data_IF_629014353057
#
_entry.id   IF_629014353057
#
_cell.length_a   1.000
_cell.length_b   1.000
_cell.length_c   1.000
_cell.angle_alpha   90.00
_cell.angle_beta   90.00
_cell.angle_gamma   90.00
#
_symmetry.space_group_name_H-M   'P 1'
#
loop_
_entity.id
_entity.type
_entity.pdbx_description
1 polymer ?
#
# COMPACT_ATOMS: atom_id res chain seq x y z
N UNK A 1 59.61 -38.65 -41.38
CA UNK A 1 60.34 -37.74 -40.63
C UNK A 1 59.97 -37.68 -39.57
N UNK A 2 60.82 -37.94 -38.74
CA UNK A 2 61.01 -37.73 -37.54
C UNK A 2 60.43 -36.76 -36.27
N UNK A 3 59.78 -36.94 -35.39
CA UNK A 3 60.34 -37.65 -33.88
C UNK A 3 60.14 -37.49 -32.62
N UNK A 4 58.64 -37.95 -31.96
CA UNK A 4 58.99 -37.97 -30.54
C UNK A 4 59.41 -36.93 -29.61
N UNK A 5 58.25 -36.42 -28.30
CA UNK A 5 58.95 -37.01 -27.02
C UNK A 5 57.95 -36.21 -26.01
N UNK A 6 57.05 -37.54 -25.25
CA UNK A 6 56.19 -36.90 -24.07
C UNK A 6 57.24 -36.63 -22.49
N UNK A 7 56.51 -36.08 -21.63
CA UNK A 7 57.13 -36.53 -20.63
C UNK A 7 56.28 -35.32 -19.57
N UNK A 8 55.55 -35.81 -18.44
CA UNK A 8 55.29 -36.23 -16.99
C UNK A 8 56.31 -35.56 -16.15
N UNK A 9 55.12 -35.94 -15.14
CA UNK A 9 55.55 -35.79 -13.31
C UNK A 9 56.10 -34.18 -13.26
N UNK A 10 55.16 -34.25 -11.42
CA UNK A 10 55.11 -35.06 -10.37
C UNK A 10 54.43 -34.55 -9.60
N UNK A 11 53.76 -35.20 -8.60
CA UNK A 11 52.72 -35.03 -7.50
C UNK A 11 53.44 -34.46 -6.45
N UNK A 12 52.54 -33.37 -5.35
CA UNK A 12 53.34 -34.01 -3.80
C UNK A 12 51.71 -33.59 -2.81
N UNK A 13 51.19 -34.58 -1.73
CA UNK A 13 50.26 -34.67 -0.77
C UNK A 13 51.06 -34.32 0.19
N UNK A 14 50.71 -34.10 1.56
CA UNK A 14 50.59 -34.84 2.98
C UNK A 14 50.15 -33.35 3.95
N UNK A 15 49.23 -33.42 4.49
CA UNK A 15 48.59 -33.81 6.02
C UNK A 15 49.12 -33.86 6.81
N UNK A 16 48.72 -32.73 7.71
CA UNK A 16 48.44 -33.52 9.21
C UNK A 16 49.10 -31.91 10.60
N UNK A 17 49.17 -31.65 11.89
CA UNK A 17 48.30 -32.96 12.75
C UNK A 17 48.02 -31.42 13.79
N UNK A 18 46.88 -31.86 15.10
CA UNK A 18 46.26 -31.25 15.72
C UNK A 18 47.64 -30.98 17.41
N UNK A 19 46.99 -29.70 18.26
CA UNK A 19 46.99 -30.17 20.09
C UNK A 19 46.12 -29.32 20.48
N UNK A 20 45.17 -29.37 21.68
CA UNK A 20 44.74 -28.65 22.31
C UNK A 20 45.59 -29.02 23.65
N UNK A 21 45.65 -27.83 24.89
CA UNK A 21 44.89 -28.24 25.32
C UNK A 21 44.34 -27.11 26.54
N UNK A 22 43.34 -26.88 27.45
CA UNK A 22 43.35 -26.60 29.10
C UNK A 22 42.77 -25.04 29.48
N UNK A 23 41.23 -25.60 29.64
CA UNK A 23 40.56 -24.64 31.15
C UNK A 23 40.52 -23.06 31.73
N UNK A 24 39.68 -22.75 31.89
CA UNK A 24 38.93 -21.68 32.76
C UNK A 24 39.34 -20.53 32.73
N UNK A 25 37.92 -19.33 32.69
CA UNK A 25 38.11 -18.46 33.23
C UNK A 25 37.14 -17.91 33.02
N UNK A 26 35.60 -17.48 34.18
CA UNK A 26 34.32 -16.55 34.51
C UNK A 26 34.37 -15.84 33.34
N UNK A 27 32.90 -15.78 32.91
CA UNK A 27 32.92 -14.64 31.96
C UNK A 27 31.52 -13.77 32.96
N UNK A 28 31.52 -12.97 33.49
CA UNK A 28 30.74 -11.66 33.95
C UNK A 28 31.17 -10.62 32.81
N UNK A 29 30.03 -11.40 31.72
CA UNK A 29 30.32 -10.00 30.81
C UNK A 29 29.11 -8.98 30.65
N UNK A 30 29.62 -7.61 31.62
CA UNK A 30 28.36 -6.54 31.13
C UNK A 30 27.96 -6.70 29.90
N UNK A 31 26.82 -6.97 29.87
CA UNK A 31 26.33 -6.23 28.30
C UNK A 31 26.00 -5.34 27.96
N UNK A 32 27.04 -4.70 27.53
CA UNK A 32 26.81 -3.58 26.45
C UNK A 32 26.19 -3.94 25.47
N UNK A 33 24.64 -3.18 25.45
CA UNK A 33 24.10 -3.44 24.40
C UNK A 33 24.56 -2.19 22.80
N UNK A 34 25.30 -3.66 22.14
CA UNK A 34 25.32 -3.22 20.83
C UNK A 34 24.94 -2.24 20.14
N UNK A 35 23.02 -2.36 20.47
CA UNK A 35 22.37 -1.68 19.44
C UNK A 35 22.63 -0.43 19.90
N UNK A 36 22.48 0.35 21.49
CA UNK A 36 22.48 1.49 22.00
C UNK A 36 23.60 2.25 21.30
N UNK A 37 25.48 1.28 21.40
CA UNK A 37 26.31 1.54 20.58
C UNK A 37 26.03 2.24 19.53
N UNK A 38 25.67 1.34 18.60
CA UNK A 38 25.57 1.98 17.26
C UNK A 38 24.39 2.99 16.79
N UNK A 39 22.89 2.90 17.92
CA UNK A 39 21.90 4.28 17.81
C UNK A 39 22.50 5.57 17.63
N UNK A 40 23.54 5.66 18.82
CA UNK A 40 24.41 7.07 19.33
C UNK A 40 25.04 7.36 18.39
N UNK A 41 25.65 6.54 17.52
CA UNK A 41 26.19 7.54 16.42
C UNK A 41 25.41 7.99 15.58
N UNK A 42 24.54 8.20 15.32
CA UNK A 42 23.61 8.99 14.70
C UNK A 42 23.26 10.25 14.60
N UNK A 43 23.75 10.71 16.18
CA UNK A 43 23.20 11.65 16.63
C UNK A 43 24.57 12.56 16.93
N UNK A 44 24.74 13.70 17.06
CA UNK A 44 25.66 14.99 17.86
C UNK A 44 25.45 14.41 19.28
N UNK A 45 26.61 14.81 20.04
CA UNK A 45 26.77 14.94 21.42
C UNK A 45 26.07 15.83 22.16
N UNK A 46 25.76 16.66 21.48
CA UNK A 46 24.61 17.90 21.73
C UNK A 46 22.97 17.48 21.82
N UNK A 47 23.04 16.46 20.66
CA UNK A 47 21.61 16.14 20.65
C UNK A 47 21.46 14.82 22.19
N UNK A 48 22.52 13.87 21.57
CA UNK A 48 22.41 13.13 23.00
C UNK A 48 21.90 13.73 24.11
N UNK A 49 22.68 14.29 24.28
CA UNK A 49 22.81 15.39 25.96
C UNK A 49 21.11 16.16 26.01
N UNK A 50 20.85 16.83 24.96
CA UNK A 50 19.05 17.30 24.90
C UNK A 50 18.09 16.02 25.14
N UNK A 51 18.33 14.63 24.54
CA UNK A 51 17.22 13.85 24.63
C UNK A 51 17.87 13.54 25.95
N UNK A 52 18.92 12.86 26.79
CA UNK A 52 18.82 12.79 27.90
C UNK A 52 18.51 13.87 29.03
N UNK A 53 18.38 14.62 28.41
CA UNK A 53 17.59 15.96 29.50
C UNK A 53 16.30 15.62 29.26
N UNK A 54 15.43 15.78 27.78
CA UNK A 54 14.34 15.40 27.79
C UNK A 54 13.70 14.27 28.39
N UNK A 55 14.38 12.99 28.68
CA UNK A 55 14.25 11.48 29.19
C UNK A 55 13.87 11.78 30.52
N UNK A 56 15.18 12.61 30.91
CA UNK A 56 14.91 13.07 32.68
C UNK A 56 13.71 13.31 33.04
N UNK A 57 13.66 14.79 31.96
CA UNK A 57 12.57 15.53 32.69
C UNK A 57 10.68 14.46 32.62
N UNK A 58 11.12 13.82 31.22
CA UNK A 58 9.77 12.99 31.65
C UNK A 58 9.75 11.84 32.32
N UNK A 59 10.44 10.93 32.79
CA UNK A 59 10.83 9.89 33.80
C UNK A 59 10.21 10.56 35.36
N UNK A 60 10.79 11.72 35.34
CA UNK A 60 10.37 12.32 36.58
C UNK A 60 9.00 12.90 36.71
N UNK A 61 8.66 12.99 35.38
CA UNK A 61 6.80 13.57 35.25
C UNK A 61 6.48 12.04 35.35
N UNK A 62 6.57 11.30 35.35
CA UNK A 62 6.37 9.47 35.26
C UNK A 62 6.64 9.11 36.83
N UNK A 63 6.83 10.06 37.43
CA UNK A 63 7.46 9.15 38.56
C UNK A 63 7.76 7.70 38.76
N UNK A 64 8.92 7.68 37.93
CA UNK A 64 9.53 6.61 38.07
C UNK A 64 10.89 6.86 38.67
N UNK A 65 11.00 7.71 39.33
CA UNK A 65 12.83 7.83 39.61
C UNK A 65 13.63 7.86 38.30
N UNK A 66 13.64 8.32 37.27
CA UNK A 66 14.40 8.52 36.10
C UNK A 66 14.94 7.16 35.36
N UNK A 67 13.79 5.94 35.43
CA UNK A 67 14.53 4.67 34.90
C UNK A 67 13.39 4.13 33.49
N UNK A 68 12.15 5.24 33.46
CA UNK A 68 11.22 4.97 32.57
C UNK A 68 10.03 6.08 31.89
N UNK A 69 9.80 6.49 30.70
CA UNK A 69 8.67 7.16 30.88
C UNK A 69 7.53 6.83 30.85
N UNK A 70 6.50 6.96 31.99
CA UNK A 70 5.08 6.26 31.38
C UNK A 70 4.27 6.57 30.34
N UNK A 71 3.89 5.84 29.79
CA UNK A 71 2.88 5.97 28.50
C UNK A 71 1.85 6.83 28.56
N UNK A 72 1.46 7.29 29.57
CA UNK A 72 0.21 8.86 30.01
C UNK A 72 0.92 9.99 29.75
N UNK A 73 2.18 9.46 30.14
CA UNK A 73 3.16 10.71 30.05
C UNK A 73 3.94 11.13 28.66
N UNK A 74 4.25 9.90 27.86
CA UNK A 74 4.33 9.75 26.90
C UNK A 74 3.51 10.26 25.83
N UNK A 75 2.03 10.15 25.86
CA UNK A 75 1.21 10.81 25.11
C UNK A 75 0.55 12.14 25.46
N UNK A 76 0.88 12.86 26.37
CA UNK A 76 0.38 14.18 26.41
C UNK A 76 1.45 14.95 25.96
N UNK A 77 2.71 14.49 25.16
CA UNK A 77 3.62 14.71 24.68
C UNK A 77 3.23 14.53 23.04
N UNK A 78 2.77 13.60 22.83
CA UNK A 78 2.01 13.21 21.42
C UNK A 78 1.31 14.57 20.91
N UNK A 79 0.01 14.72 21.86
CA UNK A 79 -0.67 15.74 21.62
C UNK A 79 0.10 17.24 21.18
N UNK A 80 1.32 17.61 21.85
CA UNK A 80 1.93 19.10 21.19
C UNK A 80 2.74 18.87 20.05
N UNK A 81 2.52 17.34 19.05
CA UNK A 81 3.70 17.20 18.08
C UNK A 81 2.70 18.47 16.51
N UNK A 82 2.06 19.02 17.40
CA UNK A 82 1.95 19.93 15.84
C UNK A 82 2.98 21.16 15.85
N UNK A 83 3.91 21.50 16.36
CA UNK A 83 4.97 22.13 16.36
C UNK A 83 6.43 21.55 16.50
N UNK A 84 6.93 19.97 16.40
CA UNK A 84 8.15 19.60 16.48
C UNK A 84 8.57 18.78 15.23
N UNK A 85 8.56 19.83 13.92
CA UNK A 85 8.94 19.18 12.83
C UNK A 85 10.11 19.14 12.43
N UNK A 86 10.82 19.51 13.27
CA UNK A 86 12.53 19.57 13.28
C UNK A 86 13.53 18.53 14.22
N UNK A 87 12.58 17.65 15.11
CA UNK A 87 13.83 16.68 16.15
C UNK A 87 13.80 15.60 15.77
N UNK A 88 13.27 14.66 15.27
CA UNK A 88 13.19 12.77 15.27
C UNK A 88 13.35 11.97 14.31
N UNK A 89 14.61 12.08 13.63
CA UNK A 89 14.94 10.70 12.62
C UNK A 89 14.90 10.03 12.80
N UNK A 90 13.42 9.04 13.25
CA UNK A 90 13.45 7.51 13.31
C UNK A 90 12.73 6.96 12.19
N UNK A 91 14.39 6.59 11.64
CA UNK A 91 14.07 6.52 10.41
C UNK A 91 14.54 4.67 10.01
N UNK A 92 14.47 3.70 10.80
CA UNK A 92 14.87 2.71 10.91
C UNK A 92 13.66 1.58 10.92
N UNK A 93 12.45 1.50 11.25
CA UNK A 93 12.16 0.69 10.97
C UNK A 93 9.86 0.77 10.69
N UNK A 94 9.91 2.06 9.76
CA UNK A 94 7.91 2.07 9.79
C UNK A 94 8.44 3.45 8.76
N UNK A 95 7.81 2.71 7.40
CA UNK A 95 8.01 3.69 6.01
C UNK A 95 6.84 4.38 6.36
N UNK A 96 6.90 5.71 6.86
CA UNK A 96 5.71 6.62 7.15
C UNK A 96 4.63 6.92 5.43
N UNK A 97 3.79 5.94 5.43
CA UNK A 97 2.72 6.17 4.99
C UNK A 97 1.56 7.21 5.89
N UNK A 98 1.18 8.41 4.90
CA UNK A 98 0.10 9.34 5.45
C UNK A 98 -0.88 8.42 5.04
N UNK A 99 -1.70 7.68 5.97
CA UNK A 99 -3.25 7.13 5.45
C UNK A 99 -4.14 8.23 6.40
N UNK A 100 -4.60 8.90 5.93
CA UNK A 100 -5.90 9.54 6.74
C UNK A 100 -7.27 8.14 6.82
N UNK A 101 -6.98 7.87 7.95
CA UNK A 101 -8.43 7.16 8.39
C UNK A 101 -9.40 7.94 8.78
N UNK A 102 -10.49 7.92 7.86
CA UNK A 102 -11.85 8.46 8.47
C UNK A 102 -12.13 7.54 9.29
N UNK A 103 -11.80 6.86 10.67
CA UNK A 103 -12.60 6.56 11.61
C UNK A 103 -12.74 7.62 12.68
N UNK A 104 -13.82 7.65 12.97
CA UNK A 104 -14.95 8.93 13.71
C UNK A 104 -14.42 10.68 13.17
N UNK A 105 -15.52 10.83 12.43
CA UNK A 105 -15.85 12.45 11.89
C UNK A 105 -16.93 12.26 10.88
N UNK A 106 -17.79 11.38 11.15
CA UNK A 106 -19.49 11.59 11.23
C UNK A 106 -20.31 11.34 12.34
N UNK A 107 -19.81 10.91 13.58
CA UNK A 107 -20.35 10.19 14.95
C UNK A 107 -20.36 10.96 15.91
N UNK A 108 -20.18 12.32 15.88
CA UNK A 108 -20.76 13.36 16.81
C UNK A 108 -21.87 14.23 16.81
N UNK A 109 -22.63 14.15 15.39
CA UNK A 109 -23.35 14.92 15.64
C UNK A 109 -24.66 14.08 14.26
N UNK A 110 -25.59 13.12 14.91
CA UNK A 110 -26.69 12.92 14.51
C UNK A 110 -27.06 11.50 15.13
N UNK A 111 -28.08 11.31 16.00
CA UNK A 111 -29.15 10.44 16.81
C UNK A 111 -29.03 9.02 16.14
N UNK A 112 -28.85 8.10 16.57
CA UNK A 112 -29.72 6.84 16.19
C UNK A 112 -28.67 6.46 14.96
N UNK A 113 -27.57 5.53 14.95
CA UNK A 113 -27.06 4.99 13.40
C UNK A 113 -26.81 3.59 13.93
N UNK A 114 -27.50 2.14 13.16
CA UNK A 114 -27.43 0.84 13.38
C UNK A 114 -25.39 0.28 13.08
N UNK A 115 -25.50 -0.18 13.84
CA UNK A 115 -24.77 -1.34 13.75
C UNK A 115 -24.18 -2.13 12.71
N UNK A 116 -23.80 -1.74 11.46
CA UNK A 116 -23.42 -2.33 9.82
C UNK A 116 -22.18 -2.66 9.67
N UNK A 117 -22.04 -3.66 9.02
CA UNK A 117 -20.33 -4.13 8.33
C UNK A 117 -20.28 -3.47 7.65
N UNK A 118 -19.34 -2.73 7.18
CA UNK A 118 -18.83 -2.28 6.20
C UNK A 118 -19.30 -2.73 4.61
N UNK A 119 -19.84 -2.47 3.48
CA UNK A 119 -20.29 -3.29 2.41
C UNK A 119 -19.20 -3.39 1.69
N UNK A 120 -18.23 -2.01 1.42
CA UNK A 120 -16.55 -2.21 0.91
C UNK A 120 -15.47 -1.37 1.63
N UNK A 121 -14.14 -1.86 1.10
CA UNK A 121 -13.45 -1.16 1.38
C UNK A 121 -12.96 -0.36 -0.14
N UNK A 122 -13.04 1.14 -0.26
CA UNK A 122 -12.48 1.86 -0.91
C UNK A 122 -11.26 2.36 -0.75
N UNK A 123 -9.95 2.19 -1.72
CA UNK A 123 -8.66 2.11 -1.44
C UNK A 123 -8.15 3.01 -2.57
N UNK A 124 -8.19 4.13 -2.26
CA UNK A 124 -7.29 5.44 -3.26
C UNK A 124 -6.32 5.66 -2.91
N UNK A 125 -5.11 5.28 -4.29
CA UNK A 125 -3.67 5.73 -4.21
C UNK A 125 -3.54 6.81 -5.33
N UNK A 126 -2.98 7.84 -3.83
CA UNK A 126 -2.88 9.65 -4.45
C UNK A 126 -1.69 9.43 -5.53
N UNK A 127 -0.98 10.90 -6.70
CA UNK A 127 -0.53 10.82 -7.18
C UNK A 127 0.53 11.53 -7.30
N UNK A 128 1.25 12.17 -8.15
CA UNK A 128 2.49 13.00 -7.92
C UNK A 128 2.23 14.25 -7.04
N UNK A 129 3.01 14.76 -6.24
CA UNK A 129 2.97 15.78 -5.54
C UNK A 129 2.86 17.21 -5.93
N UNK A 130 1.70 18.07 -5.91
CA UNK A 130 1.68 19.48 -6.54
C UNK A 130 1.24 20.57 -5.08
N UNK A 131 2.52 21.45 -4.47
CA UNK A 131 2.35 22.25 -3.70
C UNK A 131 2.15 23.89 -4.25
N UNK A 132 2.08 24.33 -3.22
CA UNK A 132 2.19 26.01 -3.71
C UNK A 132 1.48 26.71 -4.90
N UNK A 133 0.78 26.02 -5.55
CA UNK A 133 -0.12 26.35 -6.88
C UNK A 133 -0.88 27.88 -6.76
N UNK A 134 -0.73 27.95 -5.47
CA UNK A 134 -2.48 29.56 -5.20
C UNK A 134 -3.19 28.52 -5.99
N UNK A 135 -4.09 27.72 -6.87
CA UNK A 135 -4.84 26.99 -7.19
C UNK A 135 -5.58 26.00 -6.30
N UNK A 136 -6.40 27.27 -5.58
CA UNK A 136 -7.98 26.50 -4.46
C UNK A 136 -8.34 25.17 -4.45
N UNK A 137 -8.31 25.31 -6.08
CA UNK A 137 -9.17 23.44 -6.39
C UNK A 137 -8.02 22.19 -6.18
N UNK A 138 -6.87 22.56 -6.64
CA UNK A 138 -5.25 21.83 -6.64
C UNK A 138 -5.19 21.49 -5.00
N UNK A 139 -4.78 22.51 -4.12
CA UNK A 139 -4.99 22.31 -3.06
C UNK A 139 -5.53 21.87 -2.17
N UNK A 140 -7.03 21.73 -2.26
CA UNK A 140 -7.86 21.31 -2.10
C UNK A 140 -8.35 20.11 -2.26
N UNK A 141 -7.67 19.60 -3.64
CA UNK A 141 -7.79 17.75 -4.05
C UNK A 141 -6.53 16.99 -4.07
N UNK A 142 -5.03 17.85 -3.56
CA UNK A 142 -4.32 17.67 -2.66
C UNK A 142 -4.51 17.02 -1.24
N UNK A 143 -5.27 17.76 -0.34
CA UNK A 143 -5.56 16.84 0.99
C UNK A 143 -6.42 16.07 0.63
N UNK A 144 -5.51 15.08 1.31
CA UNK A 144 -5.90 13.49 1.26
C UNK A 144 -7.11 13.43 2.08
N UNK A 145 -7.66 14.02 3.51
CA UNK A 145 -8.91 13.81 3.93
C UNK A 145 -9.94 14.35 3.21
N UNK A 146 -9.82 15.50 2.59
CA UNK A 146 -10.74 16.03 1.60
C UNK A 146 -10.87 14.69 0.17
N UNK A 147 -10.05 14.34 -0.16
CA UNK A 147 -9.87 13.14 -1.02
C UNK A 147 -10.97 11.81 -0.49
N UNK A 148 -11.06 11.60 0.92
CA UNK A 148 -11.26 10.36 1.71
C UNK A 148 -12.93 10.59 1.81
N UNK A 149 -13.31 12.75 1.91
CA UNK A 149 -14.76 12.46 1.77
C UNK A 149 -15.78 12.32 0.43
N UNK A 150 -14.39 12.85 -0.72
CA UNK A 150 -15.29 12.69 -1.68
C UNK A 150 -15.63 11.42 -2.31
N UNK A 151 -14.29 10.40 -2.11
CA UNK A 151 -14.63 8.80 -2.16
C UNK A 151 -15.91 8.20 -1.21
N UNK A 152 -15.81 8.62 -0.03
CA UNK A 152 -17.46 8.42 0.80
C UNK A 152 -18.62 8.89 0.25
N UNK A 153 -18.64 10.14 -0.27
CA UNK A 153 -20.00 10.82 -0.84
C UNK A 153 -20.08 10.10 -2.23
N UNK A 154 -19.16 9.29 -3.00
CA UNK A 154 -19.36 8.97 -4.18
C UNK A 154 -19.67 7.45 -3.95
N UNK A 155 -19.43 6.71 -3.29
CA UNK A 155 -19.29 5.24 -3.03
C UNK A 155 -20.60 4.74 -2.17
N UNK A 156 -21.07 5.71 -1.40
CA UNK A 156 -21.84 5.93 -0.04
C UNK A 156 -21.23 5.74 1.05
N UNK A 157 -22.26 6.33 2.15
CA UNK A 157 -21.90 6.04 3.78
C UNK A 157 -21.29 4.58 4.46
N UNK A 158 -21.61 3.57 3.50
CA UNK A 158 -21.57 1.98 4.32
C UNK A 158 -20.34 1.63 3.79
N UNK A 159 -19.32 2.75 2.92
CA UNK A 159 -17.64 2.55 2.68
C UNK A 159 -16.86 2.67 3.56
N UNK A 160 -15.58 1.51 3.54
CA UNK A 160 -14.61 2.48 4.12
C UNK A 160 -13.28 3.14 3.45
N UNK A 161 -13.35 3.78 3.56
CA UNK A 161 -12.24 4.70 2.75
C UNK A 161 -11.00 4.77 3.29
N UNK A 162 -9.59 4.58 2.41
CA UNK A 162 -8.35 4.56 2.39
C UNK A 162 -7.89 5.42 1.69
N UNK A 163 -6.81 6.33 2.09
CA UNK A 163 -5.77 7.10 0.78
C UNK A 163 -5.29 7.10 1.31
N UNK A 164 -4.14 6.29 0.00
CA UNK A 164 -2.64 6.13 0.34
C UNK A 164 -1.90 6.94 -0.33
N UNK A 165 -0.98 8.13 0.13
CA UNK A 165 0.30 8.80 -0.10
C UNK A 165 1.26 8.03 -0.37
N UNK A 166 2.34 7.64 -1.22
CA UNK A 166 3.32 7.31 -1.73
C UNK A 166 4.55 7.86 -0.39
N UNK A 167 4.84 6.78 0.09
CA UNK A 167 6.07 6.89 1.02
C UNK A 167 7.59 7.79 0.88
N UNK A 168 7.84 8.21 -0.75
CA UNK A 168 8.92 8.48 -1.05
C UNK A 168 8.32 9.49 -1.77
N UNK A 169 8.93 10.71 -2.51
CA UNK A 169 8.78 11.43 -3.16
C UNK A 169 10.49 11.98 -3.97
N UNK A 170 10.31 11.75 -5.42
CA UNK A 170 11.42 13.03 -5.97
C UNK A 170 11.06 13.99 -6.42
N UNK A 171 11.60 15.25 -6.11
CA UNK A 171 10.76 16.29 -6.10
C UNK A 171 9.12 15.84 -5.87
N UNK A 172 8.30 16.69 -7.12
CA UNK A 172 6.76 16.05 -7.14
C UNK A 172 6.77 15.11 -7.47
N UNK A 173 7.32 13.81 -7.90
CA UNK A 173 7.42 12.32 -8.21
C UNK A 173 7.02 11.58 -7.31
N UNK A 174 6.06 11.00 -7.18
CA UNK A 174 5.43 10.02 -6.35
C UNK A 174 6.03 8.67 -6.52
N UNK A 175 6.76 7.49 -5.52
CA UNK A 175 7.24 6.91 -5.77
C UNK A 175 6.97 5.13 -4.81
N UNK A 176 6.26 4.89 -5.50
CA UNK A 176 5.53 3.79 -4.78
C UNK A 176 6.08 2.38 -4.87
N UNK A 177 7.45 2.41 -4.48
CA UNK A 177 8.71 1.15 -4.33
C UNK A 177 7.76 0.55 -3.45
N UNK A 178 7.48 0.61 -3.06
CA UNK A 178 7.14 -1.25 -1.78
C UNK A 178 5.43 -1.15 -2.26
N UNK A 179 4.89 -1.16 -3.31
CA UNK A 179 3.92 -1.53 -4.20
C UNK A 179 4.45 -2.31 -5.39
N UNK A 180 5.44 -1.47 -6.18
CA UNK A 180 5.91 -2.22 -7.28
C UNK A 180 7.55 -3.30 -7.26
N UNK A 181 7.79 -4.05 -7.99
CA UNK A 181 8.84 -5.00 -8.28
C UNK A 181 10.32 -3.83 -8.35
N UNK A 182 10.15 -2.74 -9.27
CA UNK A 182 10.96 -1.89 -9.12
C UNK A 182 10.59 -0.56 -9.50
N UNK A 183 11.11 0.43 -9.76
CA UNK A 183 11.19 1.88 -9.97
C UNK A 183 12.29 2.36 -10.10
N UNK A 184 12.42 3.69 -11.48
CA UNK A 184 13.52 4.32 -11.74
C UNK A 184 12.97 5.38 -10.39
N UNK A 185 14.15 6.15 -10.92
CA UNK A 185 13.85 7.69 -9.86
C UNK A 185 12.79 8.92 -9.69
N UNK A 186 12.11 8.55 -10.71
CA UNK A 186 10.89 9.42 -11.05
C UNK A 186 9.65 8.26 -10.91
N UNK A 187 10.11 7.18 -10.11
CA UNK A 187 8.71 6.42 -9.83
C UNK A 187 7.96 5.74 -10.76
N UNK A 188 8.79 5.77 -12.06
CA UNK A 188 8.37 4.80 -13.14
C UNK A 188 8.72 3.44 -13.24
N UNK A 189 7.73 1.86 -13.11
CA UNK A 189 8.46 1.34 -13.28
C UNK A 189 9.08 0.37 -13.95
N UNK A 190 10.07 -0.72 -13.90
CA UNK A 190 10.69 -0.93 -15.29
C UNK A 190 9.69 -2.27 -15.87
N UNK A 191 8.64 -2.65 -14.93
CA UNK A 191 7.71 -3.75 -15.07
C UNK A 191 7.09 -4.42 -14.36
N UNK A 192 5.90 -4.12 -14.59
CA UNK A 192 4.93 -4.92 -13.51
C UNK A 192 5.24 -6.72 -13.44
N UNK A 193 5.13 -7.00 -12.51
CA UNK A 193 5.37 -8.75 -12.17
C UNK A 193 4.51 -9.19 -10.96
N UNK A 194 4.01 -10.13 -11.37
CA UNK A 194 3.05 -11.07 -10.39
C UNK A 194 3.78 -11.36 -9.04
N UNK A 195 5.34 -12.13 -9.47
CA UNK A 195 6.03 -12.70 -8.78
C UNK A 195 5.48 -11.73 -7.47
N UNK A 196 5.77 -12.98 -6.04
CA UNK A 196 5.95 -12.65 -4.61
C UNK A 196 4.70 -11.31 -4.17
N UNK A 197 3.71 -10.93 -5.39
CA UNK A 197 2.85 -10.30 -4.76
C UNK A 197 2.53 -9.19 -3.79
N UNK A 198 3.65 -8.37 -4.83
CA UNK A 198 4.32 -7.25 -4.17
C UNK A 198 3.26 -6.23 -3.66
N UNK A 199 2.39 -6.05 -4.50
CA UNK A 199 1.11 -5.16 -3.71
C UNK A 199 -0.07 -5.30 -3.21
N UNK A 200 -0.66 -6.48 -3.21
CA UNK A 200 -1.32 -7.19 -2.27
C UNK A 200 -1.15 -7.39 -1.06
N UNK A 201 0.11 -8.21 -0.93
CA UNK A 201 0.68 -8.34 0.55
C UNK A 201 1.28 -6.43 1.01
N UNK A 202 1.77 -6.11 0.31
CA UNK A 202 2.06 -4.73 1.13
C UNK A 202 0.72 -4.17 1.46
N UNK A 203 -0.74 -3.99 0.51
CA UNK A 203 -1.49 -3.08 1.20
C UNK A 203 -2.19 -4.19 2.33
N UNK A 204 -2.55 -5.52 2.19
CA UNK A 204 -2.86 -5.81 3.26
C UNK A 204 -2.16 -5.80 4.91
N UNK A 205 -0.82 -5.71 4.21
CA UNK A 205 -0.16 -5.79 5.79
C UNK A 205 -0.45 -4.27 6.33
N UNK A 206 -0.45 -3.14 4.78
CA UNK A 206 -0.68 -1.89 5.50
C UNK A 206 -1.92 -1.30 6.35
N UNK A 207 -3.09 -2.22 5.99
CA UNK A 207 -4.36 -2.04 6.27
C UNK A 207 -4.53 -2.44 7.67
N UNK A 208 -3.90 -3.91 7.75
CA UNK A 208 -3.79 -4.82 9.25
C UNK A 208 -2.94 -3.96 10.18
N UNK A 209 -1.95 -3.16 10.27
CA UNK A 209 -0.95 -2.26 10.66
C UNK A 209 -1.92 -1.15 10.93
N UNK A 210 -2.71 -0.43 9.80
CA UNK A 210 -3.43 0.72 10.40
C UNK A 210 -4.69 0.54 11.14
N UNK A 211 -5.48 -0.43 11.25
CA UNK A 211 -6.54 -1.44 12.17
C UNK A 211 -6.06 -0.90 13.07
N UNK A 212 -4.74 -1.88 13.57
CA UNK A 212 -4.34 -2.34 14.81
C UNK A 212 -3.74 -0.80 15.50
N UNK A 213 -3.14 -0.01 14.77
CA UNK A 213 -3.35 1.03 15.89
C UNK A 213 -4.13 1.81 15.89
N UNK A 214 -5.02 1.96 15.05
CA UNK A 214 -6.57 2.43 15.69
C UNK A 214 -7.12 1.56 16.81
N UNK A 215 -7.11 0.42 16.73
CA UNK A 215 -7.82 -0.11 17.58
C UNK A 215 -6.68 -0.20 19.44
N UNK A 216 -5.19 0.00 18.97
CA UNK A 216 -4.67 0.81 20.36
C UNK A 216 -4.86 1.81 21.03
N UNK A 217 -5.51 2.81 20.19
CA UNK A 217 -5.50 4.11 21.25
C UNK A 217 -7.19 3.94 22.03
N UNK A 218 -7.57 3.11 22.44
CA UNK A 218 -8.47 3.18 23.81
C UNK A 218 -9.75 3.30 23.75
N UNK A 219 -10.28 3.54 21.99
CA UNK A 219 -11.19 3.40 21.98
C UNK A 219 -11.84 1.82 22.37
N UNK A 220 -12.74 1.90 23.30
CA UNK A 220 -13.33 0.76 24.23
C UNK A 220 -14.67 0.58 22.84
N UNK A 221 -14.16 -0.09 21.65
CA UNK A 221 -14.88 -0.43 20.90
C UNK A 221 -16.09 -1.63 21.11
N UNK A 222 -16.45 -1.78 21.96
CA UNK A 222 -17.70 -2.30 22.00
C UNK A 222 -18.05 -2.75 20.66
N UNK A 223 -17.58 -3.95 20.08
CA UNK A 223 -17.55 -4.01 18.52
C UNK A 223 -17.22 -5.97 17.67
N UNK A 224 -17.17 -6.18 19.00
CA UNK A 224 -16.73 -8.17 19.08
C UNK A 224 -17.68 -9.00 19.16
N UNK A 225 -18.73 -8.63 20.12
CA UNK A 225 -19.83 -10.02 20.55
C UNK A 225 -21.32 -9.81 19.72
N UNK A 226 -22.04 -9.03 19.20
CA UNK A 226 -22.89 -9.14 18.43
C UNK A 226 -23.32 -9.39 17.12
N UNK A 227 -22.61 -9.66 16.02
CA UNK A 227 -23.14 -9.78 14.66
C UNK A 227 -22.60 -11.47 14.39
N UNK A 228 -23.87 -12.24 14.70
CA UNK A 228 -23.94 -13.58 13.89
C UNK A 228 -24.36 -13.85 13.28
N UNK A 229 -23.54 -14.61 12.74
CA UNK A 229 -24.10 -15.29 11.19
C UNK A 229 -23.91 -14.02 9.65
N UNK A 230 -22.51 -13.64 9.23
CA UNK A 230 -22.40 -13.95 7.73
C UNK A 230 -20.87 -13.81 7.95
N UNK A 231 -21.00 -14.54 6.98
CA UNK A 231 -19.30 -14.61 6.18
C UNK A 231 -18.97 -13.27 5.35
N UNK A 232 -19.18 -12.57 5.38
CA UNK A 232 -19.00 -11.45 4.61
C UNK A 232 -17.91 -10.52 4.48
N UNK A 233 -16.93 -11.03 3.94
CA UNK A 233 -15.48 -9.84 3.49
C UNK A 233 -16.58 -8.98 2.59
N UNK A 234 -16.07 -7.76 2.99
CA UNK A 234 -16.48 -6.56 2.54
C UNK A 234 -15.91 -6.31 0.79
N UNK A 235 -16.62 -5.84 -0.16
CA UNK A 235 -15.91 -5.95 -1.50
C UNK A 235 -14.43 -4.97 -1.65
N UNK A 236 -13.69 -4.96 -2.28
CA UNK A 236 -12.35 -4.29 -1.95
C UNK A 236 -12.80 -3.19 -3.65
N UNK A 237 -12.25 -2.06 -4.15
CA UNK A 237 -12.84 -0.79 -4.69
C UNK A 237 -11.44 -0.46 -4.68
N UNK A 238 -10.27 -0.45 -5.83
CA UNK A 238 -9.17 0.02 -5.82
C UNK A 238 -9.14 1.20 -6.79
N UNK A 239 -8.64 2.48 -6.30
CA UNK A 239 -8.72 4.01 -7.36
C UNK A 239 -6.86 3.72 -7.40
N UNK A 240 -6.41 4.39 -8.85
CA UNK A 240 -4.83 4.84 -8.52
C UNK A 240 -5.43 6.44 -9.69
N UNK A 241 -5.07 7.05 -9.07
CA UNK A 241 -5.02 8.84 -9.40
C UNK A 241 -3.54 9.17 -9.20
N UNK A 242 -3.03 9.71 -10.77
CA UNK A 242 -2.00 9.98 -11.34
C UNK A 242 -0.98 8.70 -11.36
N UNK A 243 0.09 8.83 -10.37
CA UNK A 243 1.01 8.04 -10.02
C UNK A 243 0.54 6.85 -9.49
N UNK A 244 -0.75 6.99 -8.84
CA UNK A 244 -1.17 5.75 -8.41
C UNK A 244 -1.46 4.82 -9.11
N UNK A 245 -1.60 5.05 -10.35
CA UNK A 245 -1.94 4.12 -11.72
C UNK A 245 -1.00 2.99 -11.74
N UNK A 246 0.25 2.91 -11.55
CA UNK A 246 1.43 1.69 -11.60
C UNK A 246 1.19 1.24 -10.63
N UNK A 247 0.19 1.40 -8.86
CA UNK A 247 -0.18 0.34 -8.07
C UNK A 247 -1.80 -0.52 -9.03
N UNK A 248 -2.17 0.06 -9.91
CA UNK A 248 -3.41 -0.67 -10.18
C UNK A 248 -2.80 -1.65 -11.47
N UNK A 249 -2.07 -0.71 -11.97
CA UNK A 249 -1.26 -2.38 -13.33
C UNK A 249 -0.53 -3.22 -12.44
N UNK A 250 0.03 -3.00 -11.47
CA UNK A 250 0.90 -4.05 -10.18
C UNK A 250 -0.56 -4.87 -9.94
N UNK A 251 -1.42 -4.47 -9.18
CA UNK A 251 -2.61 -5.16 -8.89
C UNK A 251 -3.10 -5.87 -10.36
N UNK A 252 -3.37 -5.91 -10.88
CA UNK A 252 -4.30 -6.25 -12.35
C UNK A 252 -3.14 -7.26 -12.97
N UNK A 253 -1.78 -7.56 -12.47
CA UNK A 253 -0.48 -8.19 -13.13
C UNK A 253 -1.09 -9.27 -12.16
N UNK A 254 -1.09 -8.63 -10.87
CA UNK A 254 -1.55 -10.41 -9.64
C UNK A 254 -2.61 -10.79 -10.15
N UNK A 255 -3.97 -10.16 -9.99
CA UNK A 255 -5.15 -10.53 -10.46
C UNK A 255 -4.90 -11.73 -11.44
N UNK A 256 -4.01 -11.43 -12.48
CA UNK A 256 -4.20 -12.58 -13.66
C UNK A 256 -2.98 -13.58 -13.06
N UNK A 257 -2.30 -13.79 -12.40
CA UNK A 257 -1.32 -14.39 -11.72
C UNK A 257 -2.52 -15.59 -10.52
N UNK A 258 -3.53 -15.03 -9.99
CA UNK A 258 -4.18 -15.71 -8.75
C UNK A 258 -4.62 -16.98 -9.18
N UNK A 259 -4.12 -18.24 -8.70
CA UNK A 259 -4.77 -19.31 -9.01
C UNK A 259 -6.29 -19.64 -8.85
N UNK A 260 -7.23 -19.94 -9.79
CA UNK A 260 -8.99 -20.02 -9.53
C UNK A 260 -8.88 -20.78 -8.60
N UNK A 261 -8.12 -22.04 -8.14
CA UNK A 261 -8.26 -23.47 -7.48
C UNK A 261 -8.85 -22.91 -6.41
N UNK A 262 -8.51 -21.66 -5.74
CA UNK A 262 -8.68 -21.60 -3.94
C UNK A 262 -9.95 -21.03 -4.14
N UNK A 263 -11.25 -20.59 -5.04
CA UNK A 263 -12.36 -19.93 -4.60
C UNK A 263 -12.89 -21.33 -4.49
N UNK A 264 -12.57 -22.67 -4.61
CA UNK A 264 -13.36 -24.00 -4.13
C UNK A 264 -13.25 -24.38 -2.87
N UNK A 265 -11.67 -24.46 -2.29
CA UNK A 265 -11.30 -24.40 -1.24
C UNK A 265 -11.92 -23.84 -0.15
N UNK A 266 -11.95 -22.46 0.12
CA UNK A 266 -12.91 -21.91 0.67
C UNK A 266 -14.51 -22.11 1.75
N UNK A 267 -14.96 -23.01 0.25
CA UNK A 267 -16.41 -23.79 0.46
C UNK A 267 -16.35 -25.69 0.99
N UNK A 268 -14.96 -25.75 1.63
CA UNK A 268 -15.00 -27.33 1.46
C UNK A 268 -13.98 -27.43 2.87
N UNK A 269 -13.43 -26.47 3.45
CA UNK A 269 -12.36 -27.54 4.59
C UNK A 269 -12.05 -26.13 5.31
N UNK A 270 -12.42 -26.15 6.69
CA UNK A 270 -12.27 -26.03 8.10
C UNK A 270 -13.56 -26.38 9.12
N UNK A 271 -13.91 -27.50 9.21
CA UNK A 271 -14.48 -27.96 10.95
C UNK A 271 -13.37 -28.47 11.46
N UNK A 272 -12.53 -27.23 11.94
CA UNK A 272 -12.03 -27.94 13.49
C UNK A 272 -12.27 -26.84 14.69
N UNK A 273 -12.96 -28.22 15.30
CA UNK A 273 -13.71 -27.39 16.55
C UNK A 273 -12.47 -26.55 17.77
N UNK A 274 -12.32 -25.52 17.31
CA UNK A 274 -12.20 -25.03 19.07
C UNK A 274 -12.73 -23.49 18.94
N UNK A 275 -13.36 -23.03 20.36
CA UNK A 275 -13.78 -22.28 20.72
C UNK A 275 -13.15 -20.86 20.30
N UNK A 276 -13.43 -20.14 19.59
CA UNK A 276 -13.17 -19.13 18.86
C UNK A 276 -14.30 -17.92 18.65
N UNK A 277 -13.91 -16.83 19.49
CA UNK A 277 -15.16 -15.65 19.00
C UNK A 277 -14.70 -14.90 17.67
N UNK A 278 -15.96 -15.44 16.83
CA UNK A 278 -16.03 -14.49 15.51
C UNK A 278 -15.81 -13.14 15.49
N UNK A 279 -14.47 -12.94 14.91
CA UNK A 279 -13.66 -11.80 14.63
C UNK A 279 -14.04 -10.94 13.00
N UNK A 280 -15.44 -10.35 13.58
CA UNK A 280 -15.46 -9.32 12.29
C UNK A 280 -14.06 -8.79 11.57
N UNK A 281 -14.46 -9.12 10.42
CA UNK A 281 -13.74 -8.97 9.24
C UNK A 281 -13.93 -7.87 8.66
N UNK A 282 -13.60 -6.86 8.97
CA UNK A 282 -13.93 -5.31 7.89
C UNK A 282 -12.23 -5.17 7.00
N UNK A 283 -10.94 -5.53 6.93
CA UNK A 283 -10.72 -5.81 6.07
C UNK A 283 -9.95 -7.15 5.22
N UNK A 284 -9.45 -7.22 4.23
CA UNK A 284 -9.17 -8.75 3.92
C UNK A 284 -8.20 -9.34 4.71
N UNK A 285 -7.59 -10.52 5.20
CA UNK A 285 -6.68 -10.90 6.36
C UNK A 285 -5.40 -11.71 5.35
N UNK A 286 -5.71 -12.25 3.64
CA UNK A 286 -3.98 -12.43 3.20
C UNK A 286 -4.79 -11.72 2.02
N UNK A 287 -3.69 -11.69 0.91
CA UNK A 287 -3.43 -11.44 -0.24
C UNK A 287 -4.32 -11.50 -1.10
N UNK A 288 -4.73 -13.13 -1.23
CA UNK A 288 -5.49 -13.94 -1.58
C UNK A 288 -6.52 -13.28 -1.81
N UNK A 289 -7.05 -13.19 -0.18
CA UNK A 289 -8.92 -12.63 0.05
C UNK A 289 -8.91 -11.21 -0.65
N UNK A 290 -7.63 -10.47 -0.23
CA UNK A 290 -7.92 -9.11 -1.03
C UNK A 290 -7.69 -8.79 -2.04
N UNK A 291 -7.22 -10.01 -3.29
CA UNK A 291 -7.26 -9.94 -4.86
C UNK A 291 -8.52 -10.59 -5.09
N UNK A 292 -9.71 -11.49 -4.54
CA UNK A 292 -10.72 -12.42 -4.61
C UNK A 292 -11.49 -10.81 -4.27
N UNK A 293 -11.40 -10.29 -3.54
CA UNK A 293 -12.87 -8.92 -2.88
C UNK A 293 -12.70 -8.00 -3.67
N UNK A 294 -11.28 -7.83 -4.85
CA UNK A 294 -11.68 -6.34 -5.74
C UNK A 294 -12.82 -6.80 -7.06
N UNK A 295 -13.64 -5.92 -6.86
CA UNK A 295 -14.86 -5.42 -7.81
C UNK A 295 -14.79 -4.98 -8.56
N UNK A 296 -13.81 -3.77 -8.45
CA UNK A 296 -13.77 -2.57 -9.15
C UNK A 296 -12.41 -1.72 -8.94
N UNK A 297 -11.95 -1.48 -10.32
CA UNK A 297 -10.63 -1.06 -10.49
C UNK A 297 -10.72 0.98 -11.51
N UNK A 298 -10.63 1.41 -10.43
CA UNK A 298 -10.85 2.69 -11.05
C UNK A 298 -9.00 3.48 -11.52
N UNK A 299 -8.81 3.57 -13.25
CA UNK A 299 -7.51 4.20 -13.54
C UNK A 299 -8.09 5.77 -13.42
N UNK A 300 -7.67 6.69 -12.90
CA UNK A 300 -8.09 8.19 -12.64
C UNK A 300 -6.99 9.12 -13.14
N UNK A 301 -6.73 9.71 -14.57
CA UNK A 301 -6.03 10.20 -14.96
C UNK A 301 -4.23 9.87 -14.39
N UNK A 302 -4.39 8.88 -15.30
CA UNK A 302 -3.18 7.77 -14.59
C UNK A 302 -2.12 8.40 -15.82
N UNK A 303 -1.09 8.61 -15.60
CA UNK A 303 0.15 9.16 -16.30
C UNK A 303 1.45 8.98 -15.65
N UNK A 304 2.68 8.86 -16.68
CA UNK A 304 3.86 8.88 -16.74
C UNK A 304 4.61 9.81 -17.55
N UNK A 305 6.00 9.72 -17.15
CA UNK A 305 6.90 10.32 -18.08
C UNK A 305 7.88 9.10 -18.98
N UNK A 306 7.31 8.58 -18.94
CA UNK A 306 8.12 6.94 -19.91
C UNK A 306 6.31 6.17 -20.44
N UNK A 307 7.08 4.73 -21.17
CA UNK A 307 5.84 3.82 -21.52
C UNK A 307 5.72 3.33 -20.14
N UNK A 308 4.55 2.41 -19.89
CA UNK A 308 3.67 2.07 -18.97
C UNK A 308 3.55 2.40 -17.98
N UNK A 309 2.49 3.53 -18.24
CA UNK A 309 0.95 3.92 -18.01
C UNK A 309 -0.12 2.98 -18.03
N UNK A 310 -0.31 2.25 -18.63
CA UNK A 310 -1.37 1.23 -18.62
C UNK A 310 -0.47 -0.03 -19.30
N UNK A 311 -1.34 -1.07 -18.66
CA UNK A 311 -0.84 -2.61 -19.30
C UNK A 311 -1.24 -2.54 -20.63
N UNK A 312 -0.24 -3.36 -21.86
CA UNK A 312 -0.67 -3.45 -22.91
C UNK A 312 -0.11 -5.08 -22.69
N UNK A 313 -0.05 -5.94 -22.18
CA UNK A 313 0.60 -7.26 -22.42
C UNK A 313 -1.41 -8.24 -22.81
N UNK A 314 -1.39 -8.15 -23.57
CA UNK A 314 -2.75 -9.48 -23.84
C UNK A 314 -2.09 -10.55 -22.49
N UNK A 315 -1.28 -11.05 -22.34
CA UNK A 315 -1.45 -12.52 -21.56
C UNK A 315 -1.89 -11.80 -20.57
N UNK A 316 -2.08 -11.09 -19.84
CA UNK A 316 -2.31 -10.42 -18.44
C UNK A 316 -4.10 -10.29 -18.39
N UNK A 317 -4.42 -9.19 -19.35
CA UNK A 317 -5.92 -8.94 -19.53
C UNK A 317 -6.59 -10.37 -19.69
N UNK A 318 -5.87 -11.43 -20.85
CA UNK A 318 -6.83 -12.52 -21.31
C UNK A 318 -6.37 -13.88 -20.07
N UNK A 319 -5.82 -14.32 -19.30
CA UNK A 319 -5.63 -14.37 -17.79
C UNK A 319 -6.69 -14.03 -16.73
N UNK A 320 -7.23 -12.90 -16.47
CA UNK A 320 -7.94 -12.05 -15.69
C UNK A 320 -9.05 -12.55 -16.12
N UNK A 321 -9.61 -12.62 -17.77
CA UNK A 321 -10.93 -13.06 -18.38
C UNK A 321 -11.10 -14.80 -18.36
N UNK A 322 -9.99 -15.36 -17.94
CA UNK A 322 -10.02 -17.06 -18.31
C UNK A 322 -10.36 -17.53 -16.63
N UNK A 323 -9.97 -16.24 -15.65
CA UNK A 323 -10.37 -16.38 -14.00
C UNK A 323 -11.81 -16.29 -13.61
N UNK A 324 -11.97 -15.55 -14.76
CA UNK A 324 -13.43 -14.85 -14.53
C UNK A 324 -14.25 -15.61 -14.72
N UNK A 325 -14.12 -16.45 -15.91
CA UNK A 325 -14.65 -17.57 -16.61
C UNK A 325 -15.09 -19.03 -16.41
N UNK A 326 -13.64 -19.40 -15.35
CA UNK A 326 -13.48 -20.42 -14.30
C UNK A 326 -14.33 -20.33 -13.32
N UNK A 327 -15.04 -18.93 -12.96
CA UNK A 327 -15.95 -18.76 -11.66
C UNK A 327 -15.68 -17.77 -10.96
N UNK A 328 -14.52 -16.69 -10.88
CA UNK A 328 -14.79 -16.05 -9.85
C UNK A 328 -15.60 -15.01 -9.94
N UNK A 329 -15.66 -13.76 -9.19
CA UNK A 329 -16.75 -13.17 -8.97
C UNK A 329 -15.90 -11.47 -10.38
N UNK A 330 -17.02 -11.02 -11.20
CA UNK A 330 -17.40 -9.65 -11.85
C UNK A 330 -16.13 -8.82 -11.38
N UNK A 331 -15.66 -8.50 -12.58
CA UNK A 331 -14.66 -7.50 -12.37
C UNK A 331 -15.24 -5.90 -13.10
N UNK A 332 -15.11 -5.19 -12.76
CA UNK A 332 -15.83 -3.88 -13.23
C UNK A 332 -13.99 -2.64 -13.39
N UNK A 333 -13.63 -2.27 -15.12
CA UNK A 333 -12.64 -1.51 -14.96
C UNK A 333 -13.13 -0.41 -15.45
N UNK A 334 -12.97 0.96 -14.65
CA UNK A 334 -13.49 2.58 -15.45
C UNK A 334 -11.95 3.20 -15.46
N UNK A 335 -11.89 3.61 -16.29
CA UNK A 335 -10.81 4.56 -17.19
C UNK A 335 -11.23 5.99 -17.46
N UNK A 336 -11.00 6.56 -16.28
CA UNK A 336 -11.15 8.40 -16.01
C UNK A 336 -9.83 8.67 -16.60
N UNK A 337 -10.36 10.17 -17.45
CA UNK A 337 -9.35 10.95 -17.83
C UNK A 337 -9.58 12.34 -18.72
N UNK A 338 -8.49 13.01 -18.31
CA UNK A 338 -8.86 14.53 -19.34
C UNK A 338 -7.88 14.31 -20.05
N UNK A 339 -8.32 15.47 -20.81
CA UNK A 339 -7.44 16.15 -22.12
C UNK A 339 -5.94 16.40 -21.54
N UNK A 340 -5.47 17.07 -20.14
CA UNK A 340 -4.63 17.31 -19.66
C UNK A 340 -3.59 15.82 -19.93
N UNK A 341 -3.89 14.67 -20.15
CA UNK A 341 -2.97 13.43 -20.02
C UNK A 341 -3.46 12.81 -21.32
N UNK A 342 -4.61 12.95 -21.77
CA UNK A 342 -5.38 11.89 -22.86
C UNK A 342 -5.10 12.50 -24.10
N UNK A 343 -4.81 14.05 -24.35
CA UNK A 343 -4.22 14.71 -25.42
C UNK A 343 -2.87 15.33 -25.17
N UNK A 344 -1.68 15.24 -24.35
CA UNK A 344 -0.76 15.49 -24.21
C UNK A 344 0.19 15.16 -25.89
N UNK A 345 0.70 16.02 -26.32
CA UNK A 345 1.06 15.28 -27.61
C UNK A 345 2.45 14.86 -26.95
N UNK A 346 3.21 15.29 -26.15
CA UNK A 346 4.67 15.08 -25.49
C UNK A 346 4.44 14.09 -25.01
N UNK A 347 3.62 13.48 -24.72
CA UNK A 347 3.27 12.32 -23.73
C UNK A 347 2.16 11.16 -24.35
N UNK A 348 2.34 11.17 -25.72
CA UNK A 348 1.14 10.33 -26.26
C UNK A 348 1.21 8.98 -26.61
N UNK A 349 2.31 8.69 -25.65
CA UNK A 349 2.21 6.96 -25.37
C UNK A 349 1.11 6.58 -24.58
N UNK A 350 0.59 7.65 -23.45
CA UNK A 350 -0.73 7.30 -22.48
C UNK A 350 -1.50 7.01 -22.76
N UNK A 351 -2.48 8.19 -24.18
CA UNK A 351 -3.21 7.73 -24.82
C UNK A 351 -3.17 6.09 -25.55
N UNK A 352 -2.20 5.66 -26.20
CA UNK A 352 -1.40 4.72 -26.89
C UNK A 352 -1.88 3.90 -26.26
N UNK A 353 -1.45 3.70 -24.87
CA UNK A 353 -1.63 2.26 -23.59
C UNK A 353 -2.85 2.14 -23.56
N UNK A 354 -3.77 3.53 -23.39
CA UNK A 354 -4.88 3.22 -22.55
C UNK A 354 -5.86 2.90 -23.41
N UNK A 355 -5.67 3.28 -24.78
CA UNK A 355 -6.73 2.47 -26.58
C UNK A 355 -6.54 1.38 -26.23
N UNK A 356 -5.10 0.88 -26.04
CA UNK A 356 -4.73 -0.32 -26.36
C UNK A 356 -5.54 -1.41 -25.06
N UNK A 357 -5.36 -0.87 -23.87
CA UNK A 357 -5.82 -1.19 -22.91
C UNK A 357 -7.29 -1.99 -23.07
N UNK A 358 -8.16 -0.30 -23.27
CA UNK A 358 -9.51 -0.14 -23.47
C UNK A 358 -9.88 -1.77 -24.52
N UNK A 359 -8.88 -1.61 -25.22
CA UNK A 359 -9.33 -2.70 -26.79
C UNK A 359 -9.35 -3.74 -26.43
N UNK A 360 -8.57 -4.25 -25.24
CA UNK A 360 -7.47 -5.98 -24.51
C UNK A 360 -8.91 -5.95 -23.71
N UNK A 361 -9.66 -5.28 -23.23
CA UNK A 361 -10.46 -5.15 -21.79
C UNK A 361 -12.17 -5.64 -22.76
N UNK A 362 -12.15 -4.80 -23.95
CA UNK A 362 -13.79 -5.30 -24.55
C UNK A 362 -13.71 -6.38 -25.32
N UNK A 363 -12.17 -6.85 -25.73
CA UNK A 363 -12.04 -8.24 -26.36
C UNK A 363 -12.53 -9.12 -25.52
N UNK A 364 -11.62 -9.62 -24.92
CA UNK A 364 -12.12 -10.28 -23.12
C UNK A 364 -13.33 -10.30 -22.78
N UNK A 365 -14.04 -9.50 -22.84
CA UNK A 365 -15.65 -9.19 -22.44
C UNK A 365 -16.53 -10.62 -22.74
N UNK A 366 -16.61 -10.88 -23.67
CA UNK A 366 -17.14 -12.08 -23.96
C UNK A 366 -16.64 -13.64 -23.83
N UNK A 367 -15.24 -13.52 -23.38
CA UNK A 367 -14.70 -14.69 -22.97
C UNK A 367 -14.57 -14.80 -21.47
N UNK A 368 -14.90 -13.76 -20.78
CA UNK A 368 -15.21 -13.93 -19.56
C UNK A 368 -17.16 -14.21 -18.80
N UNK A 369 -17.75 -14.08 -20.59
CA UNK A 369 -19.03 -14.49 -19.91
C UNK A 369 -19.73 -13.19 -19.63
N UNK A 370 -19.35 -11.95 -19.82
CA UNK A 370 -19.73 -10.80 -19.81
C UNK A 370 -19.19 -10.39 -18.05
N UNK A 371 -18.32 -11.02 -17.26
CA UNK A 371 -18.00 -10.75 -16.00
C UNK A 371 -17.21 -9.71 -15.83
N UNK A 372 -15.89 -9.61 -16.55
CA UNK A 372 -15.08 -8.26 -17.25
C UNK A 372 -16.00 -7.55 -17.92
N UNK A 373 -16.41 -6.12 -17.22
CA UNK A 373 -16.72 -4.77 -17.52
C UNK A 373 -15.61 -3.70 -17.80
N UNK A 374 -15.68 -3.22 -18.84
CA UNK A 374 -14.91 -1.77 -19.12
C UNK A 374 -15.58 -0.99 -19.23
N UNK A 375 -15.80 0.88 -18.74
CA UNK A 375 -16.09 1.64 -18.88
C UNK A 375 -14.85 2.66 -19.36
N UNK A 376 -15.12 3.60 -20.53
CA UNK A 376 -14.34 4.60 -20.40
C UNK A 376 -15.13 6.09 -20.18
N UNK A 377 -14.31 6.93 -19.31
CA UNK A 377 -15.61 7.92 -19.19
C UNK A 377 -13.95 9.56 -19.20
N UNK A 378 -14.35 10.50 -20.24
CA UNK A 378 -13.26 11.44 -20.96
C UNK A 378 -13.99 12.60 -20.33
N UNK A 379 -13.72 13.54 -19.35
CA UNK A 379 -13.65 14.67 -18.71
C UNK A 379 -13.54 16.03 -19.08
N UNK A 380 -13.77 16.68 -19.25
CA UNK A 380 -13.50 17.89 -19.37
C UNK A 380 -12.87 18.25 -21.04
N UNK A 381 -13.84 17.41 -22.12
CA UNK A 381 -13.52 17.96 -23.23
C UNK A 381 -13.68 18.73 -23.97
N UNK A 382 -13.91 19.57 -23.54
CA UNK A 382 -14.53 21.44 -23.67
C UNK A 382 -13.82 22.20 -23.88
N UNK A 383 -12.58 21.98 -22.44
CA UNK A 383 -11.88 23.20 -21.68
C UNK A 383 -10.36 22.82 -22.58
N UNK A 384 -9.40 23.54 -22.53
CA UNK A 384 -8.31 23.43 -22.85
C UNK A 384 -7.54 23.05 -22.02
N UNK A 385 -6.34 21.86 -22.42
CA UNK A 385 -5.47 21.20 -21.23
C UNK A 385 -5.02 22.26 -20.19
N UNK A 386 -5.19 21.91 -18.95
CA UNK A 386 -4.26 22.22 -17.81
C UNK A 386 -4.26 21.60 -16.41
N UNK A 387 -3.27 22.29 -15.59
CA UNK A 387 -2.76 21.19 -14.53
C UNK A 387 -4.12 21.22 -13.72
N UNK A 388 -5.19 22.52 -13.48
CA UNK A 388 -6.57 22.40 -12.67
C UNK A 388 -7.19 20.84 -12.83
N UNK A 389 -7.93 20.58 -13.96
CA UNK A 389 -8.13 19.96 -14.24
C UNK A 389 -8.15 17.81 -14.38
N UNK A 390 -6.96 18.03 -13.77
CA UNK A 390 -5.79 16.66 -13.52
C UNK A 390 -6.00 16.25 -11.94
N UNK A 391 -6.55 17.33 -10.86
CA UNK A 391 -7.07 17.40 -9.87
C UNK A 391 -8.40 17.05 -9.91
N UNK A 392 -9.08 18.05 -10.34
CA UNK A 392 -10.63 18.25 -10.46
C UNK A 392 -11.41 17.65 -11.08
N UNK A 393 -10.97 15.87 -12.06
CA UNK A 393 -11.33 15.21 -12.06
C UNK A 393 -11.55 13.91 -10.95
N UNK A 394 -10.84 14.30 -9.65
CA UNK A 394 -10.82 13.64 -8.96
C UNK A 394 -12.93 13.45 -7.91
N UNK A 395 -13.02 15.13 -7.91
CA UNK A 395 -14.45 15.30 -7.63
C UNK A 395 -15.57 15.13 -8.65
N UNK A 396 -14.74 15.14 -10.24
CA UNK A 396 -16.22 15.08 -11.08
C UNK A 396 -16.41 13.87 -11.46
N UNK A 397 -15.38 12.62 -11.34
CA UNK A 397 -15.49 11.19 -11.89
C UNK A 397 -16.36 10.66 -11.26
N UNK A 398 -17.53 10.05 -11.99
CA UNK A 398 -18.46 9.16 -11.80
C UNK A 398 -18.15 7.85 -11.61
N UNK A 399 -18.21 7.43 -10.73
CA UNK A 399 -18.18 6.15 -10.51
C UNK A 399 -19.39 5.42 -10.64
N UNK A 400 -20.78 5.76 -10.53
CA UNK A 400 -21.77 4.76 -11.11
C UNK A 400 -21.55 3.90 -12.00
#
# INVERSE_FOLDING_TARGET
MNLVKNRDDETCRRTEERKNPGENGNLNSSSVDHRFTSASRAFTQKKLDDLKSLFVSLASKSHSNDQYVSYPVFQVLTICVSDLESFLDIKSCICYMKIVIKILAFRSKILNFDQQVPSANAIFFHGDKVQDTGNHVIERLYDLQKVAEIIVSKFGNSVNAWVVEASVFNGPFAIYKDFVPSVNHMGAPKSYSPVGFPASSSIVSLLSSCLHEVLKEGTDVCLIDQIASVHHCPKTIVLGFSKGGVVMNQLMSEISSLDTNFAKTSSAMVEESTSQHEKIQIIPASKESFLNSISEVHYIDVGLNSSGAYITDHNVVQRISQRLARGADSLRIVIHGTPRQWCDELRGWIRKEKDELVRLLKAETENSGGKLQVCERFYFSDRLADLQMHFEIIDAMDVS
#
